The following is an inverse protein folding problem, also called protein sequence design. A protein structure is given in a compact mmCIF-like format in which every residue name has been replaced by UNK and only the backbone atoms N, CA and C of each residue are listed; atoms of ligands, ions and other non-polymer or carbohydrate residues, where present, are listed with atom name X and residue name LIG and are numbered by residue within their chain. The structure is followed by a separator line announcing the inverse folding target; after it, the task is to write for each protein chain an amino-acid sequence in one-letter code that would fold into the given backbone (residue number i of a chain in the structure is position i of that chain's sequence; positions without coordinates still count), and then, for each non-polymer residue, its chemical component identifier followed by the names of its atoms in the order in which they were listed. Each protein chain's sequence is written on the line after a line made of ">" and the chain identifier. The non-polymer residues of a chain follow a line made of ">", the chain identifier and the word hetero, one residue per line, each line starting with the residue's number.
data_IF_797200168048
#
_entry.id   IF_797200168048
#
_cell.length_a   1.000
_cell.length_b   1.000
_cell.length_c   1.000
_cell.angle_alpha   90.00
_cell.angle_beta   90.00
_cell.angle_gamma   90.00
#
_symmetry.space_group_name_H-M   'P 1'
#
loop_
_entity.id
_entity.type
_entity.pdbx_description
1 polymer ?
#
# COMPACT_ATOMS: atom_id res chain seq x y z
N UNK A 1 -18.09 23.54 12.17
CA UNK A 1 -16.86 22.93 11.95
C UNK A 1 -16.28 22.58 10.16
N UNK A 2 -15.64 23.62 10.01
CA UNK A 2 -14.95 23.74 8.63
C UNK A 2 -14.02 22.14 8.60
N UNK A 3 -14.54 21.44 7.74
CA UNK A 3 -13.70 20.44 7.32
C UNK A 3 -12.33 21.04 6.65
N UNK A 4 -10.62 20.59 7.17
CA UNK A 4 -9.64 21.28 6.77
C UNK A 4 -9.25 20.37 5.47
N UNK A 5 -9.82 20.56 4.77
CA UNK A 5 -9.44 20.30 2.83
C UNK A 5 -7.96 19.99 2.71
N UNK A 6 -7.25 20.85 3.67
CA UNK A 6 -5.84 21.14 3.53
C UNK A 6 -4.80 19.53 4.27
N UNK A 7 -4.51 18.88 3.03
CA UNK A 7 -3.17 18.07 4.40
C UNK A 7 -2.04 17.49 4.11
N UNK A 8 -0.77 17.59 4.87
CA UNK A 8 0.28 16.47 4.63
C UNK A 8 0.68 15.19 4.44
N UNK A 9 1.13 14.42 3.86
CA UNK A 9 1.42 13.20 4.04
C UNK A 9 2.63 13.07 4.76
N UNK A 10 2.61 12.47 5.64
CA UNK A 10 3.63 12.01 6.69
C UNK A 10 4.50 10.67 5.66
N UNK A 11 5.75 11.03 6.10
CA UNK A 11 6.51 9.60 5.40
C UNK A 11 6.49 8.51 5.34
N UNK A 12 5.69 8.38 6.49
CA UNK A 12 5.47 6.84 6.79
C UNK A 12 4.18 6.39 5.90
N UNK A 13 3.22 7.17 5.64
CA UNK A 13 1.96 7.41 4.76
C UNK A 13 2.51 7.58 3.13
N UNK A 14 3.62 8.35 3.29
CA UNK A 14 4.19 7.82 1.64
C UNK A 14 4.59 6.34 1.45
N UNK A 15 5.52 6.28 2.50
CA UNK A 15 6.24 4.57 2.24
C UNK A 15 5.30 3.42 2.53
N UNK A 16 3.71 4.13 2.90
CA UNK A 16 2.86 2.52 2.71
C UNK A 16 2.20 2.87 1.35
N UNK A 17 2.08 4.10 0.66
CA UNK A 17 1.62 4.27 -0.82
C UNK A 17 2.77 3.91 -1.69
N UNK A 18 3.81 3.95 -1.52
CA UNK A 18 4.59 3.45 -2.13
C UNK A 18 5.23 1.97 -2.23
N UNK A 19 4.62 0.82 -1.11
CA UNK A 19 4.68 -0.40 -1.07
C UNK A 19 3.21 -0.96 -1.83
N UNK A 20 1.96 0.00 -1.55
CA UNK A 20 0.68 -0.73 -2.18
C UNK A 20 1.17 -0.43 -3.59
N UNK A 21 1.52 0.92 -4.41
CA UNK A 21 1.78 1.10 -5.65
C UNK A 21 3.07 -0.35 -6.39
N UNK A 22 3.63 -1.33 -5.11
CA UNK A 22 3.78 -2.33 -5.82
C UNK A 22 2.95 -3.76 -6.43
N UNK A 23 1.70 -3.40 -5.38
CA UNK A 23 0.56 -4.30 -4.98
C UNK A 23 -0.37 -3.74 -6.44
N UNK A 24 -0.85 -2.99 -6.45
CA UNK A 24 -1.58 -2.38 -7.31
C UNK A 24 -1.57 -0.94 -7.95
N UNK A 25 -1.02 -0.51 -9.29
CA UNK A 25 -0.63 0.54 -9.50
C UNK A 25 -2.04 1.77 -9.98
N UNK A 26 -3.19 1.30 -9.60
CA UNK A 26 -4.64 2.22 -8.88
C UNK A 26 -4.73 2.05 -7.47
N UNK A 27 -5.42 2.53 -6.95
CA UNK A 27 -5.82 3.16 -5.33
C UNK A 27 -7.25 3.71 -5.46
N UNK A 28 -7.97 3.29 -4.75
CA UNK A 28 -9.18 3.97 -4.04
C UNK A 28 -9.14 4.29 -2.34
N UNK A 29 -8.29 4.95 -2.02
CA UNK A 29 -8.71 5.98 -1.19
C UNK A 29 -9.80 6.31 -0.76
N UNK A 30 -10.37 5.61 0.51
CA UNK A 30 -11.54 5.94 1.02
C UNK A 30 -11.32 6.93 2.39
N UNK A 31 -12.57 7.89 2.89
CA UNK A 31 -12.57 8.86 3.58
C UNK A 31 -11.81 8.14 4.94
N UNK A 32 -11.14 8.55 6.03
CA UNK A 32 -10.91 8.19 6.96
C UNK A 32 -9.21 7.83 7.35
N UNK A 33 -8.61 7.15 7.96
CA UNK A 33 -7.43 6.77 8.45
C UNK A 33 -7.12 5.22 7.72
N UNK A 34 -8.20 5.07 6.98
CA UNK A 34 -7.83 3.49 6.67
C UNK A 34 -7.08 3.49 5.51
N UNK A 35 -6.14 2.87 4.43
CA UNK A 35 -5.77 3.02 3.22
C UNK A 35 -5.91 0.65 2.98
N UNK A 36 -6.57 0.74 1.81
CA UNK A 36 -6.57 -0.76 1.53
C UNK A 36 -6.16 -0.54 -0.03
N UNK A 37 -5.53 -1.55 0.01
CA UNK A 37 -5.46 -2.22 -1.82
C UNK A 37 -5.47 -3.79 -2.24
N UNK A 38 -6.04 -3.89 -3.00
CA UNK A 38 -5.98 -4.95 -3.73
C UNK A 38 -5.44 -5.06 -5.18
N UNK A 39 -4.69 -6.85 -5.11
CA UNK A 39 -3.90 -6.73 -6.45
C UNK A 39 -4.63 -6.81 -7.85
N UNK A 40 -4.57 -6.91 -8.69
CA UNK A 40 -5.11 -6.87 -10.48
C UNK A 40 -5.68 -8.90 -10.41
N UNK A 41 -4.74 -9.31 -9.68
CA UNK A 41 -5.34 -11.04 -10.03
C UNK A 41 -6.10 -11.11 -8.57
N UNK A 42 -6.37 -10.33 -7.58
CA UNK A 42 -7.38 -10.24 -6.38
C UNK A 42 -6.40 -11.49 -5.83
N UNK A 43 -5.50 -11.50 -5.66
CA UNK A 43 -4.77 -13.02 -4.41
C UNK A 43 -3.95 -12.22 -3.86
N UNK A 44 -3.76 -10.65 -3.83
CA UNK A 44 -3.04 -9.86 -2.65
C UNK A 44 -4.37 -8.71 -1.91
N UNK A 45 -4.35 -9.05 -0.85
CA UNK A 45 -4.87 -7.63 -0.36
C UNK A 45 -4.03 -7.12 0.76
N UNK A 46 -4.08 -5.96 1.07
CA UNK A 46 -2.89 -4.94 1.74
C UNK A 46 -3.83 -3.85 2.38
N UNK A 47 -3.58 -3.74 3.51
CA UNK A 47 -4.20 -2.93 4.76
C UNK A 47 -3.35 -2.28 5.64
N UNK A 48 -3.53 -1.08 5.79
CA UNK A 48 -2.47 -0.29 6.45
C UNK A 48 -3.51 0.79 7.41
N UNK A 49 -3.55 1.39 8.15
CA UNK A 49 -3.69 2.24 9.35
C UNK A 49 -2.70 3.94 9.54
N UNK A 50 -3.09 4.72 8.90
CA UNK A 50 -2.24 5.78 8.68
C UNK A 50 -2.54 7.43 9.57
N UNK A 51 -1.40 8.43 10.00
CA UNK A 51 -1.97 8.88 11.14
C UNK A 51 -2.70 10.36 10.45
N UNK A 52 -3.14 10.10 8.80
CA UNK A 52 -4.22 11.39 8.38
C UNK A 52 -5.66 10.51 8.55
N UNK A 53 -6.39 11.47 8.27
CA UNK A 53 -7.39 11.75 7.93
C UNK A 53 -8.14 12.17 6.57
N UNK A 54 -8.06 11.65 5.20
CA UNK A 54 -8.70 11.43 4.23
C UNK A 54 -10.11 12.80 4.53
N UNK A 55 -10.27 13.30 4.10
CA UNK A 55 -11.28 14.58 3.79
C UNK A 55 -12.53 13.92 3.14
N UNK A 56 -12.16 13.01 1.90
CA UNK A 56 -13.08 12.81 0.89
C UNK A 56 -12.25 10.92 0.38
N UNK A 57 -13.26 10.50 -0.35
CA UNK A 57 -13.18 9.39 -1.37
C UNK A 57 -11.91 9.96 -2.22
N UNK A 58 -10.95 9.47 -2.56
CA UNK A 58 -10.10 9.78 -3.73
C UNK A 58 -9.50 8.86 -4.13
N UNK A 59 -9.86 8.59 -5.76
CA UNK A 59 -9.50 7.51 -6.98
C UNK A 59 -8.45 8.22 -7.45
N UNK A 60 -7.36 6.83 -7.41
CA UNK A 60 -6.40 7.49 -8.00
C UNK A 60 -6.08 6.49 -9.08
N UNK A 61 -5.33 6.51 -10.28
CA UNK A 61 -5.44 5.52 -11.24
C UNK A 61 -4.18 5.65 -11.40
N UNK A 62 -3.08 6.16 -11.34
CA UNK A 62 -1.59 5.91 -11.54
C UNK A 62 -0.95 6.62 -10.55
N UNK A 63 -0.93 5.61 -9.43
CA UNK A 63 -0.45 5.87 -7.89
C UNK A 63 1.44 6.75 -8.25
N UNK A 64 2.31 5.40 -9.24
CA UNK A 64 3.24 5.90 -9.27
C UNK A 64 3.72 7.23 -9.54
N UNK A 65 2.63 7.53 -10.75
CA UNK A 65 2.79 9.03 -11.27
C UNK A 65 2.12 10.28 -10.17
N UNK A 66 1.34 9.74 -9.42
CA UNK A 66 0.77 10.52 -8.22
C UNK A 66 2.12 10.76 -7.78
N UNK A 67 2.69 9.90 -6.66
CA UNK A 67 3.53 9.62 -5.80
C UNK A 67 5.02 10.30 -6.46
N UNK A 68 5.45 10.16 -7.68
CA UNK A 68 6.72 10.84 -8.72
C UNK A 68 6.43 12.06 -8.79
N UNK A 69 4.79 13.03 -8.53
CA UNK A 69 3.99 14.30 -8.84
C UNK A 69 4.67 15.12 -7.42
N UNK A 70 4.15 14.37 -6.28
CA UNK A 70 4.60 14.45 -4.93
C UNK A 70 6.11 14.99 -4.75
N UNK A 71 7.07 13.78 -5.18
CA UNK A 71 8.07 13.76 -5.06
C UNK A 71 9.09 15.12 -5.47
N UNK A 72 8.83 15.70 -6.57
CA UNK A 72 9.21 17.56 -7.05
C UNK A 72 9.00 18.51 -5.99
N UNK A 73 8.34 18.26 -4.87
CA UNK A 73 7.98 18.71 -3.90
C UNK A 73 8.55 19.00 -2.66
N UNK A 74 9.58 19.26 -1.89
CA UNK A 74 9.90 19.38 -0.27
C UNK A 74 8.80 19.33 0.49
N UNK A 75 7.99 20.04 0.85
CA UNK A 75 6.82 20.48 1.56
C UNK A 75 5.46 20.76 0.92
N UNK A 76 5.25 19.28 -0.05
CA UNK A 76 3.35 19.73 -0.41
C UNK A 76 2.20 19.43 0.19
N UNK A 77 1.32 20.56 0.19
CA UNK A 77 0.26 20.45 0.64
C UNK A 77 -0.61 20.23 -0.33
N UNK A 78 -2.02 18.71 -0.09
CA UNK A 78 -2.70 18.50 -0.83
C UNK A 78 -4.08 19.35 -0.30
N UNK A 79 -4.63 19.57 -1.16
CA UNK A 79 -6.02 20.18 -1.37
C UNK A 79 -7.05 19.87 -1.64
N UNK A 80 -8.23 19.05 -1.28
CA UNK A 80 -9.19 18.21 -1.66
C UNK A 80 -10.43 19.29 -1.83
N UNK A 81 -10.60 20.95 -1.74
CA UNK A 81 -11.26 21.38 -2.08
C UNK A 81 -12.43 21.09 -3.44
N UNK A 82 -11.75 20.56 -4.11
CA UNK A 82 -11.97 20.53 -5.49
C UNK A 82 -12.40 19.14 -5.82
N UNK A 83 -13.94 18.94 -6.42
CA UNK A 83 -14.63 17.40 -6.36
C UNK A 83 -13.88 16.76 -7.81
N UNK A 84 -13.33 17.47 -8.64
CA UNK A 84 -12.60 16.54 -9.93
C UNK A 84 -10.85 15.94 -9.65
N UNK A 85 -10.37 17.24 -8.53
CA UNK A 85 -8.86 17.00 -8.20
C UNK A 85 -8.96 17.46 -7.06
N UNK A 86 -7.03 16.88 -7.09
CA UNK A 86 -6.26 16.86 -5.80
C UNK A 86 -5.26 18.36 -6.57
N UNK A 87 -5.32 19.51 -5.53
CA UNK A 87 -4.24 20.47 -6.22
C UNK A 87 -3.58 20.09 -5.06
N UNK A 88 -2.16 19.75 -5.23
CA UNK A 88 -0.42 19.85 -5.19
C UNK A 88 -0.17 21.22 -5.09
N UNK A 89 0.30 21.77 -3.73
CA UNK A 89 0.73 23.35 -3.70
C UNK A 89 2.00 23.13 -2.50
N UNK A 90 2.90 24.06 -3.17
CA UNK A 90 3.92 24.24 -2.29
C UNK A 90 4.74 25.78 -3.24
N UNK A 91 4.52 26.66 -1.88
CA UNK A 91 4.57 28.11 -2.18
C UNK A 91 3.87 28.65 -3.13
N UNK A 92 4.40 28.82 -4.32
CA UNK A 92 4.00 29.43 -5.63
C UNK A 92 3.38 28.39 -6.62
N UNK A 93 3.96 27.35 -6.60
CA UNK A 93 3.59 26.31 -7.41
C UNK A 93 2.53 25.44 -6.93
N UNK A 94 2.01 25.58 -7.88
CA UNK A 94 0.18 23.99 -7.66
C UNK A 94 0.50 23.29 -9.42
N UNK A 95 0.24 22.37 -8.57
CA UNK A 95 -0.17 20.84 -9.65
C UNK A 95 -1.59 20.33 -9.39
N UNK A 96 -2.02 20.29 -10.62
CA UNK A 96 -3.33 19.47 -10.39
C UNK A 96 -3.55 17.85 -10.86
N UNK A 97 -3.90 17.14 -10.10
CA UNK A 97 -4.12 16.06 -10.09
C UNK A 97 -5.30 15.32 -10.38
N UNK A 98 -6.18 14.93 -11.64
CA UNK A 98 -7.56 14.38 -11.50
C UNK A 98 -7.87 13.46 -11.09
N UNK A 99 -8.75 13.04 -10.23
CA UNK A 99 -9.63 11.90 -10.27
C UNK A 99 -10.17 11.13 -11.03
N UNK A 100 -9.64 9.95 -11.06
CA UNK A 100 -10.22 8.67 -11.96
C UNK A 100 -11.73 8.40 -11.51
N UNK A 101 -12.90 7.66 -12.94
CA UNK A 101 -13.32 7.05 -12.38
C UNK A 101 -13.29 5.89 -11.14
N UNK A 102 -13.95 5.96 -10.20
CA UNK A 102 -14.02 4.80 -9.02
C UNK A 102 -14.30 3.13 -9.48
N UNK A 103 -15.23 3.41 -10.56
CA UNK A 103 -15.55 2.50 -11.21
C UNK A 103 -14.17 1.56 -12.02
N UNK A 104 -13.41 2.41 -12.36
CA UNK A 104 -12.40 2.01 -13.02
C UNK A 104 -11.48 1.04 -12.19
N UNK A 105 -11.59 1.39 -10.94
CA UNK A 105 -10.59 0.96 -9.93
C UNK A 105 -10.52 -0.29 -9.21
N UNK A 106 -9.48 -1.68 -9.31
CA UNK A 106 -9.75 -2.31 -8.65
C UNK A 106 -9.69 -2.39 -7.13
N UNK A 107 -10.54 -2.14 -6.10
CA UNK A 107 -10.66 -1.37 -5.07
C UNK A 107 -11.20 -3.05 -4.49
N UNK A 108 -10.28 -3.37 -3.04
CA UNK A 108 -10.93 -4.54 -1.89
C UNK A 108 -12.22 -4.24 -1.71
N UNK A 109 -12.92 -5.78 -1.31
CA UNK A 109 -14.26 -5.11 -1.00
C UNK A 109 -14.53 -4.38 0.28
N UNK A 110 -15.73 -3.99 0.43
CA UNK A 110 -15.71 -2.91 1.73
C UNK A 110 -16.16 -4.16 2.89
N UNK A 111 -16.15 -5.90 3.24
CA UNK A 111 -16.55 -6.28 4.25
C UNK A 111 -15.34 -6.62 4.47
N UNK A 112 -14.87 -6.75 5.89
CA UNK A 112 -13.27 -7.37 6.12
C UNK A 112 -13.67 -8.93 6.23
N UNK A 113 -12.10 -8.92 5.65
CA UNK A 113 -12.03 -10.60 5.25
C UNK A 113 -11.82 -11.29 6.67
N UNK A 114 -12.22 -12.09 7.18
CA UNK A 114 -11.81 -12.68 8.58
C UNK A 114 -12.05 -13.96 8.07
N UNK A 115 -10.37 -14.79 8.82
CA UNK A 115 -9.89 -15.90 8.81
C UNK A 115 -10.80 -16.59 9.77
N UNK A 116 -10.92 -17.31 9.51
CA UNK A 116 -12.31 -18.29 10.29
C UNK A 116 -10.98 -19.14 11.69
N UNK A 117 -9.92 -19.62 11.13
CA UNK A 117 -8.68 -19.95 11.86
C UNK A 117 -7.63 -19.69 11.57
N UNK A 118 -6.72 -19.07 12.51
CA UNK A 118 -5.13 -18.68 12.12
C UNK A 118 -4.23 -20.37 12.80
N UNK A 119 -3.73 -20.94 12.14
CA UNK A 119 -3.08 -22.06 12.56
C UNK A 119 -1.82 -21.93 13.22
N UNK A 120 -0.81 -20.87 12.27
CA UNK A 120 0.33 -20.61 12.18
C UNK A 120 0.26 -19.53 12.60
N UNK A 121 1.02 -19.07 13.86
CA UNK A 121 1.52 -17.64 14.14
C UNK A 121 2.81 -17.79 14.90
N UNK A 122 3.25 -16.14 14.29
CA UNK A 122 5.16 -16.12 14.55
C UNK A 122 5.47 -14.95 14.24
N UNK A 123 6.42 -14.50 14.93
CA UNK A 123 6.78 -13.55 15.06
C UNK A 123 8.53 -13.32 14.33
N UNK A 124 8.32 -12.67 12.97
CA UNK A 124 9.51 -12.71 11.85
C UNK A 124 10.20 -11.23 12.08
N UNK A 125 11.90 -11.65 12.49
CA UNK A 125 12.49 -9.96 12.37
C UNK A 125 12.79 -9.67 11.18
N UNK A 126 12.78 -8.28 10.91
CA UNK A 126 13.20 -7.59 9.34
C UNK A 126 14.23 -7.95 9.19
N UNK A 127 15.46 -7.97 9.85
CA UNK A 127 16.98 -9.01 9.71
C UNK A 127 16.48 -10.20 9.08
N UNK A 128 16.13 -11.28 9.61
CA UNK A 128 15.73 -12.33 8.95
C UNK A 128 14.81 -12.29 8.09
N UNK A 129 13.90 -11.31 7.98
CA UNK A 129 13.09 -11.96 6.19
C UNK A 129 14.25 -11.12 5.44
N UNK A 130 14.91 -10.20 5.60
CA UNK A 130 15.95 -9.65 4.53
C UNK A 130 17.31 -10.20 4.28
N UNK A 131 17.99 -11.44 5.19
CA UNK A 131 18.47 -12.42 4.90
C UNK A 131 17.79 -13.68 3.80
N UNK A 132 16.55 -14.09 3.93
CA UNK A 132 15.87 -15.21 3.20
C UNK A 132 15.73 -14.48 2.22
N UNK A 133 14.99 -13.11 1.93
CA UNK A 133 14.76 -12.90 0.63
C UNK A 133 16.34 -12.78 -0.29
N UNK A 134 17.27 -12.43 0.42
CA UNK A 134 18.90 -12.15 -0.55
C UNK A 134 19.11 -13.96 -0.80
N UNK A 135 18.94 -14.75 0.47
CA UNK A 135 19.26 -16.05 -0.05
C UNK A 135 18.26 -16.48 -1.43
N UNK A 136 17.02 -16.11 -1.33
CA UNK A 136 16.30 -16.69 -2.33
C UNK A 136 16.20 -16.09 -4.00
N UNK A 137 17.01 -15.02 -3.95
CA UNK A 137 17.65 -14.54 -5.00
C UNK A 137 19.14 -14.87 -5.34
N UNK A 138 19.89 -14.91 -4.52
CA UNK A 138 20.64 -15.88 -4.73
C UNK A 138 20.82 -16.96 -5.24
N UNK A 139 19.64 -18.29 -4.91
CA UNK A 139 19.48 -18.94 -4.98
C UNK A 139 18.47 -19.81 -6.63
N UNK A 140 18.34 -18.57 -6.61
CA UNK A 140 16.97 -18.24 -7.72
C UNK A 140 15.32 -19.20 -7.38
N UNK A 141 15.24 -18.98 -6.01
CA UNK A 141 14.66 -19.59 -5.22
C UNK A 141 13.02 -18.44 -5.68
N UNK A 142 12.09 -19.03 -6.29
CA UNK A 142 10.50 -18.30 -6.45
C UNK A 142 9.77 -18.23 -5.33
N UNK A 143 10.02 -19.02 -4.10
CA UNK A 143 9.02 -19.59 -2.94
C UNK A 143 9.70 -19.50 -1.70
N UNK A 144 9.17 -18.68 -0.79
CA UNK A 144 9.05 -19.00 0.59
C UNK A 144 8.12 -19.64 1.25
N UNK A 145 8.82 -20.44 2.42
CA UNK A 145 7.59 -21.61 2.82
C UNK A 145 7.80 -21.24 4.10
N UNK A 146 6.53 -20.61 4.80
CA UNK A 146 6.58 -20.99 6.81
C UNK A 146 6.07 -22.55 6.81
N UNK A 147 6.76 -23.12 7.76
CA UNK A 147 6.11 -24.41 8.41
C UNK A 147 5.85 -24.41 9.70
N UNK A 148 5.25 -24.31 10.48
CA UNK A 148 4.75 -24.55 11.56
C UNK A 148 4.63 -26.17 12.13
N UNK A 149 5.35 -26.54 13.19
CA UNK A 149 5.69 -27.89 13.66
C UNK A 149 5.04 -27.84 15.05
N UNK A 150 5.05 -28.71 15.55
CA UNK A 150 4.24 -28.99 17.18
C UNK A 150 5.50 -27.96 18.10
N UNK A 151 6.38 -28.48 17.92
CA UNK A 151 7.89 -27.72 18.51
C UNK A 151 8.12 -26.35 18.42
N UNK A 152 7.73 -25.69 16.99
CA UNK A 152 9.14 -24.93 16.84
C UNK A 152 8.27 -24.50 15.26
N UNK A 153 8.77 -23.20 15.33
CA UNK A 153 8.14 -22.35 13.90
C UNK A 153 9.33 -22.81 12.71
N UNK A 154 9.53 -23.17 11.23
CA UNK A 154 10.39 -23.07 10.37
C UNK A 154 10.44 -22.27 9.32
N UNK A 155 11.13 -21.45 9.04
CA UNK A 155 10.81 -20.51 7.38
C UNK A 155 12.35 -21.68 6.54
N UNK A 156 11.73 -21.68 5.49
CA UNK A 156 12.62 -22.87 4.43
C UNK A 156 12.29 -22.09 3.18
N UNK A 157 13.35 -22.55 2.73
CA UNK A 157 13.84 -22.19 1.16
C UNK A 157 13.50 -23.10 0.60
N UNK A 158 12.54 -23.81 -0.34
CA UNK A 158 12.05 -24.79 -1.14
C UNK A 158 13.65 -25.55 -1.77
N UNK A 159 14.09 -26.33 -1.82
CA UNK A 159 15.59 -26.61 -2.84
C UNK A 159 15.16 -27.49 -3.62
N UNK A 160 13.72 -27.91 -4.19
CA UNK A 160 13.53 -29.10 -4.67
C UNK A 160 13.70 -28.87 -6.40
N UNK A 161 14.56 -28.71 -6.81
CA UNK A 161 14.57 -28.78 -8.53
C UNK A 161 14.02 -29.97 -8.84
N UNK A 162 13.10 -29.59 -9.68
CA UNK A 162 12.11 -30.75 -10.76
C UNK A 162 13.03 -31.32 -11.39
N UNK A 163 14.01 -32.10 -11.84
CA UNK A 163 14.67 -32.50 -12.97
C UNK A 163 13.56 -32.91 -14.32
#
# INVERSE_FOLDING_TARGET
>A
MQTLNFMKLSDSTLAVLKNFAGINNSILVKKGTQLRTMSVAKNILAEAEIPEDFPRDVAIYDLNQFLNGLSLHQDPNLDFTEDSHITIKEGRRRVKYFYADPQVIIAPPDKEINLPTQEVCFQLESSSLEKLVKAAAVYQLPDLSVIGAVSYTHLTLPTTRYV
#
